data_IF_130997688517
#
_entry.id   IF_130997688517
#
_cell.length_a   1.000
_cell.length_b   1.000
_cell.length_c   1.000
_cell.angle_alpha   90.00
_cell.angle_beta   90.00
_cell.angle_gamma   90.00
#
_symmetry.space_group_name_H-M   'P 1'
#
loop_
_entity.id
_entity.type
_entity.pdbx_description
1 polymer ?
#
# COMPACT_ATOMS: atom_id res chain seq x y z
N UNK A 1 -24.55 12.61 -26.69
CA UNK A 1 -23.80 11.97 -25.80
C UNK A 1 -22.41 12.44 -26.05
N UNK A 2 -21.88 12.89 -27.24
CA UNK A 2 -20.61 13.65 -28.01
C UNK A 2 -20.74 14.95 -27.10
N UNK A 3 -22.22 15.66 -27.67
CA UNK A 3 -22.05 16.94 -27.24
C UNK A 3 -21.79 17.38 -25.88
N UNK A 4 -22.04 16.55 -24.80
CA UNK A 4 -22.18 16.68 -23.25
C UNK A 4 -21.08 15.93 -22.88
N UNK A 5 -19.49 15.82 -23.77
CA UNK A 5 -18.33 15.74 -22.92
C UNK A 5 -17.76 16.73 -22.78
N UNK A 6 -16.70 17.17 -21.53
CA UNK A 6 -15.63 18.14 -20.78
C UNK A 6 -15.11 18.68 -21.54
N UNK A 7 -14.65 20.05 -21.92
CA UNK A 7 -13.50 20.45 -22.76
C UNK A 7 -12.18 19.80 -22.10
N UNK A 8 -11.15 19.47 -22.95
CA UNK A 8 -9.71 18.44 -22.54
C UNK A 8 -9.23 19.11 -21.38
N UNK A 9 -9.09 20.46 -20.65
CA UNK A 9 -8.39 20.96 -19.71
C UNK A 9 -9.25 20.44 -18.35
N UNK A 10 -10.30 20.30 -18.17
CA UNK A 10 -11.15 19.30 -17.06
C UNK A 10 -11.19 17.81 -17.64
N UNK A 11 -10.55 17.46 -18.23
CA UNK A 11 -10.18 16.00 -18.09
C UNK A 11 -9.19 15.79 -17.03
N UNK A 12 -9.84 14.75 -16.54
CA UNK A 12 -9.09 14.10 -15.06
C UNK A 12 -7.80 12.97 -16.10
N UNK A 13 -6.90 12.63 -15.63
CA UNK A 13 -5.90 11.31 -16.21
C UNK A 13 -6.49 10.45 -15.68
N UNK A 14 -6.76 8.96 -16.73
CA UNK A 14 -7.61 7.83 -15.92
C UNK A 14 -6.33 7.17 -15.28
N UNK A 15 -5.25 6.99 -15.84
CA UNK A 15 -4.20 6.27 -15.27
C UNK A 15 -3.60 6.83 -14.00
N UNK A 16 -4.02 8.06 -14.08
CA UNK A 16 -3.95 8.82 -12.32
C UNK A 16 -4.76 8.05 -11.16
N UNK A 17 -5.94 7.85 -12.19
CA UNK A 17 -7.33 7.65 -11.18
C UNK A 17 -7.18 6.60 -10.69
N UNK A 18 -6.35 5.41 -11.82
CA UNK A 18 -6.54 3.78 -11.77
C UNK A 18 -4.98 3.01 -10.69
N UNK A 19 -3.97 3.99 -10.70
CA UNK A 19 -3.07 4.11 -9.92
C UNK A 19 -3.49 4.38 -8.82
N UNK A 20 -4.21 5.49 -8.45
CA UNK A 20 -4.23 6.16 -7.07
C UNK A 20 -5.41 4.66 -6.17
N UNK A 21 -6.53 4.31 -7.40
CA UNK A 21 -7.39 2.98 -6.91
C UNK A 21 -6.76 2.00 -6.27
N UNK A 22 -5.63 1.54 -7.17
CA UNK A 22 -4.58 0.12 -6.99
C UNK A 22 -3.95 0.49 -5.82
N UNK A 23 -3.54 1.07 -5.68
CA UNK A 23 -2.61 1.25 -4.52
C UNK A 23 -3.63 1.61 -3.42
N UNK A 24 -4.71 2.43 -3.27
CA UNK A 24 -5.50 1.96 -2.40
C UNK A 24 -6.24 0.41 -1.74
N UNK A 25 -6.60 0.07 -3.02
CA UNK A 25 -6.87 -1.53 -3.21
C UNK A 25 -5.73 -2.99 -2.16
N UNK A 26 -4.87 -2.41 -2.89
CA UNK A 26 -3.27 -2.78 -1.75
C UNK A 26 -3.22 -2.74 -0.88
N UNK A 27 -3.52 -1.90 -0.24
CA UNK A 27 -3.55 -1.10 1.50
C UNK A 27 -4.26 -1.40 2.26
N UNK A 28 -5.70 -1.72 1.62
CA UNK A 28 -6.63 -2.45 2.21
C UNK A 28 -7.07 -4.12 2.15
N UNK A 29 -6.39 -4.66 1.26
CA UNK A 29 -6.47 -6.12 1.08
C UNK A 29 -5.38 -6.73 1.63
N UNK A 30 -4.17 -5.81 1.68
CA UNK A 30 -2.93 -6.18 2.66
C UNK A 30 -3.43 -5.89 4.50
N UNK A 31 -4.40 -5.18 4.48
CA UNK A 31 -4.50 -5.30 5.86
C UNK A 31 -5.95 -6.62 6.12
N UNK A 32 -6.33 -6.89 5.14
CA UNK A 32 -7.66 -7.77 5.30
C UNK A 32 -7.41 -9.45 4.50
N UNK A 33 -6.12 -10.01 5.09
CA UNK A 33 -5.84 -11.47 4.60
C UNK A 33 -6.75 -12.87 4.86
N UNK A 34 -8.08 -12.11 4.90
CA UNK A 34 -8.86 -13.77 4.91
C UNK A 34 -9.84 -13.65 3.98
N UNK A 35 -10.11 -12.95 2.94
CA UNK A 35 -11.44 -13.19 1.97
C UNK A 35 -11.09 -13.64 0.93
N UNK A 36 -9.72 -13.81 -0.36
CA UNK A 36 -9.68 -14.08 -1.33
C UNK A 36 -8.32 -14.79 -1.70
N UNK A 37 -8.04 -15.96 -1.48
CA UNK A 37 -7.30 -16.73 -1.57
C UNK A 37 -7.76 -17.69 -2.65
N UNK A 38 -9.07 -17.09 -2.97
CA UNK A 38 -9.72 -17.98 -4.51
C UNK A 38 -9.78 -17.03 -5.65
N UNK A 39 -9.43 -16.19 -6.03
CA UNK A 39 -9.90 -15.36 -6.94
C UNK A 39 -8.50 -14.47 -8.05
N UNK A 40 -7.30 -14.94 -7.15
CA UNK A 40 -5.91 -14.68 -8.34
C UNK A 40 -4.68 -15.92 -8.80
N UNK A 41 -5.59 -16.90 -9.27
CA UNK A 41 -4.87 -18.13 -9.78
C UNK A 41 -4.77 -17.94 -11.32
N UNK A 42 -5.12 -17.08 -12.07
CA UNK A 42 -4.75 -16.14 -13.40
C UNK A 42 -3.76 -15.69 -14.36
N UNK A 43 -3.37 -14.93 -12.80
CA UNK A 43 -2.16 -13.62 -13.25
C UNK A 43 -0.77 -13.39 -13.07
N UNK A 44 -0.30 -15.25 -12.35
CA UNK A 44 0.79 -15.28 -11.55
C UNK A 44 1.90 -15.60 -12.92
N UNK A 45 1.70 -15.71 -14.35
CA UNK A 45 2.33 -16.48 -15.22
C UNK A 45 3.21 -15.07 -15.80
N UNK A 46 3.97 -14.36 -14.96
CA UNK A 46 4.84 -13.31 -15.37
C UNK A 46 5.69 -12.89 -14.29
N UNK A 47 6.17 -14.21 -13.93
CA UNK A 47 7.70 -14.35 -13.09
C UNK A 47 8.98 -13.79 -14.03
N UNK A 48 9.75 -12.64 -13.77
CA UNK A 48 10.80 -12.05 -14.72
C UNK A 48 10.99 -11.63 -15.71
N UNK A 49 9.93 -10.90 -15.90
CA UNK A 49 10.03 -9.00 -16.90
C UNK A 49 10.25 -8.05 -15.42
N UNK A 50 10.95 -7.16 -15.72
CA UNK A 50 10.81 -5.55 -15.11
C UNK A 50 9.69 -4.98 -15.03
N UNK A 51 9.09 -4.45 -14.29
CA UNK A 51 7.78 -3.68 -14.36
C UNK A 51 7.49 -2.78 -15.42
N UNK A 52 6.81 -3.49 -16.68
CA UNK A 52 6.63 -2.08 -17.53
C UNK A 52 5.51 -1.58 -17.25
N UNK A 53 4.49 -1.79 -16.87
CA UNK A 53 3.31 -1.09 -16.39
C UNK A 53 2.83 -0.40 -15.15
N UNK A 54 1.80 0.59 -14.64
CA UNK A 54 1.68 1.17 -13.70
C UNK A 54 0.99 -0.25 -12.43
N UNK A 55 0.13 -0.76 -13.08
CA UNK A 55 -0.42 -2.16 -12.64
C UNK A 55 1.10 -3.31 -11.88
N UNK A 56 1.90 -3.68 -13.29
CA UNK A 56 2.47 -4.59 -12.60
C UNK A 56 3.62 -3.85 -11.32
N UNK A 57 4.18 -2.81 -11.71
CA UNK A 57 4.96 -1.62 -10.01
C UNK A 57 4.06 -2.12 -8.82
N UNK A 58 2.42 -2.06 -9.09
CA UNK A 58 1.48 -2.29 -7.85
C UNK A 58 1.46 -3.44 -7.18
N UNK A 59 1.74 -4.49 -8.26
CA UNK A 59 1.35 -6.11 -8.03
C UNK A 59 2.73 -6.68 -7.26
N UNK A 60 3.70 -6.05 -7.82
CA UNK A 60 5.42 -6.34 -7.14
C UNK A 60 5.43 -5.88 -5.62
N UNK A 61 4.61 -4.54 -5.71
CA UNK A 61 4.87 -3.74 -4.67
C UNK A 61 4.09 -4.72 -3.33
N UNK A 62 3.14 -5.28 -3.93
CA UNK A 62 1.85 -5.88 -2.78
C UNK A 62 2.43 -7.34 -2.60
N UNK A 63 2.88 -8.19 -3.47
CA UNK A 63 4.09 -8.96 -3.20
C UNK A 63 4.85 -8.94 -2.17
N UNK A 64 5.80 -7.62 -2.41
CA UNK A 64 6.72 -7.66 -1.66
C UNK A 64 6.28 -6.71 0.06
N UNK A 65 5.01 -5.90 0.20
CA UNK A 65 4.56 -6.01 1.05
C UNK A 65 4.09 -7.20 1.89
N UNK A 66 3.74 -8.35 1.54
CA UNK A 66 3.32 -9.64 1.65
C UNK A 66 3.89 -10.65 2.16
N UNK A 67 5.52 -10.50 1.71
CA UNK A 67 7.03 -11.18 1.91
C UNK A 67 7.38 -10.09 3.59
N UNK A 68 6.74 -9.16 3.42
CA UNK A 68 7.61 -8.05 4.66
C UNK A 68 8.30 -7.64 4.30
N UNK A 69 8.61 -7.02 3.08
CA UNK A 69 10.03 -6.50 2.46
C UNK A 69 9.32 -5.21 2.53
N UNK A 70 9.38 -4.28 3.06
CA UNK A 70 8.66 -2.28 2.96
C UNK A 70 10.05 -1.75 2.19
N UNK A 71 11.21 -1.74 2.12
CA UNK A 71 12.14 -1.56 1.42
C UNK A 71 11.70 -1.47 -0.40
N UNK A 72 11.47 -2.87 -0.48
CA UNK A 72 11.22 -3.45 -2.46
C UNK A 72 9.79 -2.11 -2.28
N UNK A 73 8.81 -2.34 -1.51
CA UNK A 73 8.08 -2.07 -1.55
C UNK A 73 7.79 -0.77 -2.16
N UNK A 74 8.07 -0.27 -1.15
CA UNK A 74 8.58 1.40 -1.12
C UNK A 74 9.19 1.98 -2.60
N UNK A 75 9.77 0.67 -3.05
CA UNK A 75 10.62 1.65 -4.15
C UNK A 75 10.32 1.36 -5.31
N UNK A 76 9.12 0.22 -5.16
CA UNK A 76 8.32 -0.37 -6.37
C UNK A 76 7.07 0.95 -6.21
N UNK A 77 6.88 1.42 -5.57
CA UNK A 77 5.39 2.74 -5.44
C UNK A 77 6.46 4.10 -5.99
N UNK A 78 7.38 4.61 -4.96
CA UNK A 78 8.37 5.76 -4.88
C UNK A 78 9.49 5.50 -6.16
N UNK A 79 8.94 4.92 -7.48
CA UNK A 79 9.82 5.13 -8.54
C UNK A 79 9.67 6.24 -9.68
N UNK A 80 11.11 6.58 -9.97
CA UNK A 80 11.07 7.59 -11.25
C UNK A 80 9.74 7.45 -12.19
N UNK A 81 9.87 6.09 -13.06
CA UNK A 81 7.99 5.89 -13.67
C UNK A 81 7.18 6.26 -12.56
N UNK A 82 6.45 5.87 -11.53
CA UNK A 82 5.56 5.77 -11.00
C UNK A 82 5.03 7.61 -10.86
N UNK A 83 6.48 8.36 -10.50
CA UNK A 83 6.59 9.56 -10.15
C UNK A 83 5.78 10.70 -11.02
N UNK A 84 6.51 10.35 -12.91
CA UNK A 84 6.38 10.64 -13.60
C UNK A 84 4.64 10.79 -14.10
N UNK A 85 4.34 9.26 -14.06
CA UNK A 85 3.00 8.94 -14.50
C UNK A 85 1.78 9.36 -13.58
N UNK A 86 1.93 8.83 -12.15
CA UNK A 86 1.19 9.61 -10.70
C UNK A 86 1.08 10.20 -10.42
N UNK A 87 2.02 10.45 -9.65
CA UNK A 87 2.40 11.66 -8.46
C UNK A 87 3.03 12.98 -9.07
N UNK A 88 3.13 13.26 -9.78
CA UNK A 88 3.49 14.43 -10.27
C UNK A 88 1.96 15.11 -10.77
N UNK A 89 1.22 14.74 -11.52
CA UNK A 89 0.08 15.47 -11.44
C UNK A 89 -0.98 15.93 -10.09
N UNK A 90 -0.34 15.58 -9.09
CA UNK A 90 -0.44 16.43 -8.00
C UNK A 90 0.11 17.62 -7.27
N UNK A 91 -0.60 18.36 -7.09
CA UNK A 91 -0.33 19.63 -6.51
C UNK A 91 0.74 19.56 -4.88
N UNK A 92 0.47 18.57 -4.25
CA UNK A 92 1.03 18.24 -3.25
C UNK A 92 1.99 16.76 -2.71
N UNK A 93 2.76 17.12 -4.09
CA UNK A 93 3.49 15.47 -4.71
C UNK A 93 4.31 15.31 -3.08
N UNK A 94 4.69 15.89 -2.64
CA UNK A 94 5.46 15.65 -1.35
C UNK A 94 4.81 14.99 -0.35
N UNK A 95 3.75 15.53 -0.05
CA UNK A 95 2.99 15.49 1.05
C UNK A 95 2.53 14.02 0.90
N UNK A 96 1.84 13.64 -0.81
CA UNK A 96 1.75 12.13 -1.07
C UNK A 96 2.26 10.95 -0.52
N UNK A 97 3.69 11.51 -0.83
CA UNK A 97 4.82 10.46 -0.84
C UNK A 97 5.09 10.46 1.01
N UNK A 98 4.97 11.22 1.71
CA UNK A 98 4.79 10.88 3.17
C UNK A 98 3.64 10.51 3.43
N UNK A 99 2.91 10.69 3.04
CA UNK A 99 1.29 9.89 3.81
C UNK A 99 1.40 7.72 3.25
N UNK A 100 2.17 8.02 1.76
CA UNK A 100 2.19 6.79 1.50
C UNK A 100 3.25 6.03 2.02
N UNK A 101 4.17 6.24 2.88
CA UNK A 101 5.59 5.96 3.52
C UNK A 101 4.80 5.43 5.14
N UNK A 102 4.02 6.80 5.85
CA UNK A 102 3.33 6.52 6.66
C UNK A 102 2.22 5.16 6.43
N UNK A 103 1.00 5.23 5.61
CA UNK A 103 0.37 4.07 5.18
C UNK A 103 1.34 2.76 5.71
N UNK A 104 2.44 2.60 4.71
CA UNK A 104 3.11 1.86 4.37
C UNK A 104 4.10 0.98 5.70
N UNK A 105 4.55 2.36 6.73
CA UNK A 105 4.79 1.53 7.94
C UNK A 105 3.58 1.25 9.22
N UNK A 106 2.36 1.62 8.66
CA UNK A 106 1.33 1.61 9.38
C UNK A 106 1.00 -0.07 9.18
N UNK A 107 0.75 -0.54 8.05
CA UNK A 107 0.44 -1.91 7.10
C UNK A 107 1.44 -2.63 8.06
N UNK A 108 2.66 -2.71 7.26
CA UNK A 108 4.04 -3.47 7.97
C UNK A 108 3.66 -3.89 9.76
N UNK A 109 3.64 -2.76 10.17
CA UNK A 109 3.20 -2.81 11.89
C UNK A 109 2.47 -4.15 11.98
N UNK A 110 0.95 -3.52 11.49
CA UNK A 110 -0.25 -4.38 11.68
C UNK A 110 0.03 -5.96 11.27
N UNK A 111 0.79 -5.79 10.26
CA UNK A 111 1.02 -7.28 9.60
C UNK A 111 2.61 -8.39 10.85
N UNK A 112 3.21 -7.42 11.32
CA UNK A 112 4.05 -7.76 12.12
C UNK A 112 3.80 -8.39 13.20
N UNK A 113 2.61 -7.75 13.33
CA UNK A 113 1.84 -7.95 15.09
C UNK A 113 1.09 -9.44 14.87
N UNK A 114 0.10 -9.45 14.02
CA UNK A 114 -0.37 -10.60 13.10
C UNK A 114 0.20 -11.50 12.75
N UNK A 115 1.40 -11.55 12.27
CA UNK A 115 2.40 -12.74 12.26
C UNK A 115 3.13 -13.43 13.18
N UNK A 116 2.62 -12.46 14.11
CA UNK A 116 3.47 -13.11 15.47
C UNK A 116 2.81 -13.58 16.81
N UNK A 117 1.35 -13.08 16.60
CA UNK A 117 0.44 -12.96 17.10
C UNK A 117 0.29 -14.14 18.45
N UNK A 118 0.48 -15.22 18.03
CA UNK A 118 0.58 -16.72 18.42
C UNK A 118 2.13 -16.66 19.66
N UNK A 119 2.81 -15.54 19.65
CA UNK A 119 4.15 -15.58 20.34
C UNK A 119 4.53 -14.77 21.20
N UNK A 120 3.37 -13.41 20.75
CA UNK A 120 3.68 -12.38 21.73
C UNK A 120 2.71 -12.16 22.80
N UNK A 121 3.36 -12.77 23.70
CA UNK A 121 2.51 -12.55 25.14
C UNK A 121 2.31 -11.32 25.81
N UNK A 122 3.36 -10.18 25.66
CA UNK A 122 3.52 -8.88 26.46
C UNK A 122 5.35 -8.56 25.88
N UNK A 123 4.55 -7.09 24.39
CA UNK A 123 5.74 -6.06 24.60
C UNK A 123 5.43 -5.25 24.84
N UNK A 124 6.13 -3.89 24.92
CA UNK A 124 5.87 -2.47 25.41
C UNK A 124 5.75 -1.96 24.56
N UNK A 125 4.73 -0.40 24.11
CA UNK A 125 4.46 0.17 22.97
C UNK A 125 5.32 0.54 22.76
N UNK A 126 6.32 1.43 23.67
CA UNK A 126 8.09 2.26 23.57
C UNK A 126 8.56 1.29 22.80
N UNK A 127 9.12 0.38 22.51
CA UNK A 127 10.10 -0.52 22.07
C UNK A 127 9.04 -0.56 20.22
N UNK A 128 8.01 -1.04 20.51
CA UNK A 128 7.64 -0.91 18.90
C UNK A 128 7.60 0.59 18.14
N UNK A 129 7.31 1.38 18.89
CA UNK A 129 7.14 2.92 18.93
C UNK A 129 8.56 2.97 18.07
N UNK A 130 9.76 2.97 18.92
CA UNK A 130 11.09 3.11 18.33
C UNK A 130 11.65 2.06 17.30
N UNK A 131 10.70 1.05 16.89
CA UNK A 131 11.18 0.24 15.78
C UNK A 131 10.58 0.00 14.90
N UNK A 132 9.38 0.72 14.65
CA UNK A 132 9.00 1.11 13.28
C UNK A 132 8.67 2.61 13.09
N UNK A 133 9.29 3.76 14.33
CA UNK A 133 9.05 4.98 14.00
C UNK A 133 7.59 5.67 13.80
N UNK A 134 7.07 5.39 14.25
CA UNK A 134 5.54 5.28 14.21
C UNK A 134 5.10 5.62 15.67
N UNK A 135 4.39 7.05 15.76
CA UNK A 135 3.61 7.56 17.25
C UNK A 135 2.67 6.51 18.27
N UNK A 136 2.98 6.54 19.53
CA UNK A 136 2.52 5.89 20.26
C UNK A 136 0.85 5.44 20.13
N UNK A 137 0.81 6.84 20.04
CA UNK A 137 -1.17 6.59 19.97
C UNK A 137 -1.49 5.96 18.79
N UNK A 138 -0.93 5.48 17.56
CA UNK A 138 -1.21 5.04 16.23
C UNK A 138 -0.98 3.86 16.41
N UNK A 139 0.17 3.57 17.28
CA UNK A 139 0.69 1.62 17.43
C UNK A 139 -0.31 1.38 18.69
N UNK A 140 -1.03 2.09 19.67
CA UNK A 140 -1.91 2.01 20.41
C UNK A 140 -3.39 1.20 19.33
N UNK A 141 -3.67 2.28 18.69
CA UNK A 141 -5.37 2.29 18.13
C UNK A 141 -5.05 1.28 16.91
N UNK A 142 -3.76 0.88 16.39
CA UNK A 142 -3.85 -0.54 15.71
C UNK A 142 -4.02 -1.51 16.46
N UNK A 143 -3.00 -1.80 17.46
CA UNK A 143 -3.56 -3.05 18.47
C UNK A 143 -5.01 -2.81 18.99
N UNK A 144 -5.97 -1.99 19.50
CA UNK A 144 -7.11 -1.94 20.17
C UNK A 144 -8.25 -2.22 18.77
N UNK A 145 -7.68 -2.15 17.32
CA UNK A 145 -8.75 -1.89 16.39
C UNK A 145 -8.52 -3.54 15.61
N UNK A 146 -7.11 -4.40 16.18
CA UNK A 146 -7.23 -5.20 15.63
C UNK A 146 -7.61 -6.23 16.87
N UNK A 147 -7.67 -6.15 17.76
CA UNK A 147 -8.90 -6.88 19.15
C UNK A 147 -9.99 -7.19 18.58
N UNK A 148 -10.57 -6.41 18.36
CA UNK A 148 -11.83 -6.73 17.54
C UNK A 148 -12.41 -7.76 16.49
N UNK A 149 -11.36 -8.37 16.24
CA UNK A 149 -11.18 -9.50 15.16
C UNK A 149 -10.77 -11.15 16.02
N UNK A 150 -10.50 -11.29 17.91
CA UNK A 150 -10.36 -12.21 18.46
C UNK A 150 -11.74 -12.75 18.79
#
# INVERSE_FOLDING_TARGET
>A
EKQRQMPFHMHIDLQVLEGVYLVSAMFKETAREYINQQQHSSEYQYLTVPPVSIKDNILAAGEALRNGNLSACRNFLINVKMNSKVWYYFLEKDKIKDILEFQLKKISFSKYIQNHSDTIHSVSTNVLSAMFKLPEDIIQNIIFSNDDLF
#
